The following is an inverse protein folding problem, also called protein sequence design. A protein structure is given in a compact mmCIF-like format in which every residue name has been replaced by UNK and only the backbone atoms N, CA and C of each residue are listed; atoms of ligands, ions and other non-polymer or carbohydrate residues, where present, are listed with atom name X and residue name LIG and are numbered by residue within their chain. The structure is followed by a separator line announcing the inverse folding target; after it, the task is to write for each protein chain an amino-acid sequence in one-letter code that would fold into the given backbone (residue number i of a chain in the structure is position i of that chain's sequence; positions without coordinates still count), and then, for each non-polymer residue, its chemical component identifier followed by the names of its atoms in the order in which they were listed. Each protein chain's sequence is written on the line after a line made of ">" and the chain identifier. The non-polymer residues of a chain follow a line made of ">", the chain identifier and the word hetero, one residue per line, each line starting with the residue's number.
data_IF_691074225203
#
_entry.id   IF_691074225203
#
_cell.length_a   1.000
_cell.length_b   1.000
_cell.length_c   1.000
_cell.angle_alpha   90.00
_cell.angle_beta   90.00
_cell.angle_gamma   90.00
#
_symmetry.space_group_name_H-M   'P 1'
#
loop_
_entity.id
_entity.type
_entity.pdbx_description
1 polymer ?
#
# COMPACT_ATOMS: atom_id res chain seq x y z
N UNK A 1 21.04 20.00 -0.30
CA UNK A 1 20.90 19.34 -1.46
C UNK A 1 21.53 20.39 -2.54
N UNK A 2 22.67 20.66 -2.13
CA UNK A 2 23.99 20.78 -3.33
C UNK A 2 24.77 20.76 -3.41
N UNK A 3 25.37 19.49 -2.26
CA UNK A 3 26.69 18.62 -2.41
C UNK A 3 26.44 17.59 -2.84
N UNK A 4 25.49 16.67 -3.21
CA UNK A 4 25.22 15.46 -3.69
C UNK A 4 25.74 15.65 -5.54
N UNK A 5 24.54 16.88 -5.90
CA UNK A 5 24.71 17.24 -7.03
C UNK A 5 26.23 17.42 -7.81
N UNK A 6 27.46 17.90 -7.21
CA UNK A 6 28.55 17.93 -7.93
C UNK A 6 29.55 16.24 -7.42
N UNK A 7 28.83 15.81 -7.13
CA UNK A 7 29.75 13.89 -6.97
C UNK A 7 28.92 13.12 -8.13
N UNK A 8 27.51 13.46 -8.62
CA UNK A 8 26.85 12.51 -9.34
C UNK A 8 27.75 11.79 -10.64
N UNK A 9 28.80 12.55 -11.20
CA UNK A 9 29.73 11.25 -12.12
C UNK A 9 30.21 10.51 -11.82
N UNK A 10 30.36 10.03 -10.44
CA UNK A 10 30.64 8.71 -9.76
C UNK A 10 29.71 8.50 -8.92
N UNK A 11 28.91 8.67 -8.44
CA UNK A 11 27.93 8.27 -7.15
C UNK A 11 27.22 7.33 -7.41
N UNK A 12 26.79 7.50 -8.35
CA UNK A 12 26.12 5.61 -8.93
C UNK A 12 26.73 4.38 -8.33
N UNK A 13 28.20 4.57 -8.94
CA UNK A 13 29.54 3.52 -8.31
C UNK A 13 29.11 2.91 -7.07
N UNK A 14 28.41 4.26 -5.57
CA UNK A 14 28.49 4.17 -4.20
C UNK A 14 27.16 2.83 -4.35
N UNK A 15 26.34 3.56 -5.23
CA UNK A 15 24.59 2.49 -5.24
C UNK A 15 24.92 1.03 -4.35
N UNK A 16 25.51 0.10 -4.95
CA UNK A 16 25.69 -1.06 -4.58
C UNK A 16 26.44 -1.43 -3.43
N UNK A 17 27.40 -0.18 -2.80
CA UNK A 17 28.04 -0.60 -1.64
C UNK A 17 26.32 -0.09 -0.44
N UNK A 18 26.18 1.07 -0.53
CA UNK A 18 25.07 1.41 0.29
C UNK A 18 24.08 0.65 -0.10
N UNK A 19 23.31 -0.05 -0.80
CA UNK A 19 22.27 -1.31 -0.99
C UNK A 19 23.13 -2.32 0.38
N UNK A 20 24.32 -2.86 0.01
CA UNK A 20 24.48 -3.50 1.20
C UNK A 20 24.37 -3.27 2.50
N UNK A 21 25.14 -2.17 3.12
CA UNK A 21 24.76 -1.82 4.42
C UNK A 21 23.23 -1.42 4.19
N UNK A 22 22.70 -1.32 3.90
CA UNK A 22 20.92 -1.00 3.77
C UNK A 22 20.45 -2.75 4.37
N UNK A 23 20.81 -3.26 3.55
CA UNK A 23 20.32 -4.18 3.48
C UNK A 23 20.87 -5.62 5.01
N UNK A 24 21.94 -5.13 5.40
CA UNK A 24 22.19 -5.32 6.77
C UNK A 24 21.06 -4.97 7.61
N UNK A 25 20.36 -3.70 7.90
CA UNK A 25 19.46 -2.90 9.04
C UNK A 25 17.88 -2.84 8.38
N UNK A 26 17.77 -3.09 7.50
CA UNK A 26 16.65 -3.28 6.82
C UNK A 26 15.30 -3.78 7.25
N UNK A 27 15.57 -4.19 7.76
CA UNK A 27 14.41 -5.48 9.25
C UNK A 27 14.27 -4.48 10.84
N UNK A 28 15.69 -4.39 11.15
CA UNK A 28 15.87 -3.73 12.32
C UNK A 28 15.86 -2.53 12.57
N UNK A 29 15.83 -1.41 11.54
CA UNK A 29 16.41 -0.06 11.94
C UNK A 29 15.17 0.94 10.93
N UNK A 30 14.22 1.26 11.45
CA UNK A 30 12.83 2.21 10.50
C UNK A 30 13.76 3.14 9.74
N UNK A 31 14.99 3.55 10.54
CA UNK A 31 15.69 5.04 9.87
C UNK A 31 16.07 4.50 8.55
N UNK A 32 16.41 3.32 8.49
CA UNK A 32 17.00 2.82 7.34
C UNK A 32 15.41 3.13 6.22
N UNK A 33 14.89 2.78 5.89
CA UNK A 33 13.82 3.47 5.24
C UNK A 33 13.90 4.83 4.56
N UNK A 34 14.21 5.88 5.42
CA UNK A 34 14.80 7.55 4.97
C UNK A 34 15.48 7.54 3.94
N UNK A 35 16.83 6.51 4.32
CA UNK A 35 18.18 6.71 3.23
C UNK A 35 17.58 6.02 2.13
N UNK A 36 16.77 4.71 2.09
CA UNK A 36 16.48 4.05 1.01
C UNK A 36 16.08 5.04 -0.08
N UNK A 37 14.85 5.53 0.85
CA UNK A 37 13.82 6.55 -0.26
C UNK A 37 14.49 7.63 -0.51
N UNK A 38 15.39 8.29 0.08
CA UNK A 38 16.78 9.37 -0.95
C UNK A 38 17.55 8.91 -1.74
N UNK A 39 18.26 7.29 -1.32
CA UNK A 39 18.62 6.94 -2.59
C UNK A 39 18.12 6.51 -4.10
N UNK A 40 16.61 6.29 -3.49
CA UNK A 40 15.84 5.78 -4.82
C UNK A 40 15.21 6.56 -5.70
N UNK A 41 15.39 7.77 -4.81
CA UNK A 41 14.79 9.03 -5.52
C UNK A 41 15.44 9.72 -6.64
N UNK A 42 16.72 9.61 -6.15
CA UNK A 42 18.00 10.09 -6.58
C UNK A 42 18.77 9.18 -7.62
N UNK A 43 18.72 7.73 -7.26
CA UNK A 43 19.69 6.84 -8.68
C UNK A 43 18.52 5.98 -9.54
N UNK A 44 17.31 5.64 -9.25
CA UNK A 44 16.82 5.16 -9.36
C UNK A 44 16.23 4.61 -10.97
N UNK A 45 16.48 5.79 -12.02
CA UNK A 45 17.05 5.98 -13.36
C UNK A 45 18.28 5.32 -13.77
N UNK A 46 19.53 5.75 -13.32
CA UNK A 46 20.68 5.58 -13.32
C UNK A 46 20.95 4.06 -12.60
N UNK A 47 20.33 3.34 -12.21
CA UNK A 47 20.75 2.09 -10.97
C UNK A 47 19.75 1.00 -10.78
N UNK A 48 18.83 1.30 -12.09
CA UNK A 48 17.09 0.51 -12.14
C UNK A 48 17.93 -1.29 -11.48
N UNK A 49 18.74 -1.82 -12.32
CA UNK A 49 18.86 -3.21 -11.71
C UNK A 49 19.02 -3.28 -10.07
N UNK A 50 20.07 -2.88 -9.87
CA UNK A 50 20.76 -3.12 -8.50
C UNK A 50 19.21 -2.51 -7.31
N UNK A 51 18.70 -1.51 -7.69
CA UNK A 51 17.84 -0.76 -7.08
C UNK A 51 16.76 -1.77 -6.59
N UNK A 52 16.18 -2.35 -8.34
CA UNK A 52 15.25 -3.24 -8.46
C UNK A 52 15.02 -4.42 -7.64
N UNK A 53 16.45 -5.12 -7.79
CA UNK A 53 16.92 -6.21 -6.99
C UNK A 53 16.72 -5.78 -5.41
N UNK A 54 17.66 -5.15 -4.94
CA UNK A 54 17.23 -4.86 -3.40
C UNK A 54 16.12 -4.25 -3.19
N UNK A 55 15.16 -3.84 -4.15
CA UNK A 55 14.02 -3.64 -3.34
C UNK A 55 12.98 -4.74 -3.45
N UNK A 56 12.70 -5.64 -4.36
CA UNK A 56 12.81 -7.06 -4.05
C UNK A 56 12.69 -7.18 -3.08
N UNK A 57 14.03 -8.01 -2.53
CA UNK A 57 14.22 -8.75 -1.76
C UNK A 57 14.04 -7.83 -0.53
N UNK A 58 13.89 -6.41 -0.15
CA UNK A 58 13.27 -5.60 1.08
C UNK A 58 12.30 -6.20 1.27
N UNK A 59 11.10 -5.68 0.19
CA UNK A 59 9.81 -5.82 0.47
C UNK A 59 9.47 -7.73 0.53
N UNK A 60 10.14 -8.65 0.04
CA UNK A 60 10.13 -10.12 0.80
C UNK A 60 10.43 -10.17 2.37
N UNK A 61 11.43 -9.46 2.61
CA UNK A 61 12.05 -8.98 3.92
C UNK A 61 10.89 -8.95 5.12
N UNK A 62 10.81 -7.96 4.63
CA UNK A 62 9.54 -6.96 5.27
C UNK A 62 7.97 -7.75 5.14
N UNK A 63 7.74 -8.67 4.13
CA UNK A 63 6.39 -8.78 4.11
C UNK A 63 6.53 -10.51 5.09
N UNK A 64 7.98 -10.89 4.54
CA UNK A 64 7.90 -11.99 6.12
C UNK A 64 7.39 -11.55 7.63
N UNK A 65 8.56 -10.31 7.86
CA UNK A 65 8.16 -9.91 9.36
C UNK A 65 6.83 -9.39 9.55
N UNK A 66 6.08 -8.69 9.03
CA UNK A 66 4.61 -8.44 8.53
C UNK A 66 3.47 -10.00 9.12
N UNK A 67 4.02 -10.86 8.50
CA UNK A 67 3.30 -12.30 9.27
C UNK A 67 3.53 -12.60 10.44
N UNK A 68 5.08 -11.93 10.54
CA UNK A 68 5.21 -12.81 12.12
C UNK A 68 4.93 -11.60 13.23
N UNK A 69 5.48 -10.33 12.59
CA UNK A 69 5.28 -9.33 13.83
C UNK A 69 4.42 -7.95 13.14
N UNK A 70 3.18 -8.24 12.83
CA UNK A 70 2.35 -7.15 12.13
C UNK A 70 2.56 -5.34 13.22
N UNK A 71 3.07 -5.72 14.50
CA UNK A 71 3.13 -4.31 14.89
C UNK A 71 4.83 -3.76 14.61
N UNK A 72 6.02 -4.57 14.36
CA UNK A 72 6.65 -3.74 14.31
C UNK A 72 6.61 -2.34 13.58
N UNK A 73 7.83 -1.92 14.31
CA UNK A 73 7.91 -0.34 14.14
C UNK A 73 8.99 0.04 12.73
N UNK A 74 8.96 -1.06 11.98
CA UNK A 74 9.58 -0.83 10.35
C UNK A 74 8.58 -0.79 9.39
N UNK A 75 7.40 -0.95 10.06
CA UNK A 75 6.25 -1.41 8.52
C UNK A 75 6.26 0.01 8.37
N UNK A 76 5.63 0.98 9.15
CA UNK A 76 5.54 2.19 8.96
C UNK A 76 6.41 2.90 7.88
N UNK A 77 7.14 2.99 8.39
CA UNK A 77 8.67 3.66 7.41
C UNK A 77 8.59 2.80 5.59
N UNK A 78 8.65 1.33 6.28
CA UNK A 78 8.21 0.93 5.22
C UNK A 78 6.97 1.33 3.97
N UNK A 79 5.94 1.12 4.32
CA UNK A 79 4.71 1.36 3.73
C UNK A 79 4.61 3.36 3.18
N UNK A 80 5.45 3.59 4.36
CA UNK A 80 5.60 5.08 3.47
C UNK A 80 6.58 5.50 2.47
N UNK A 81 7.66 4.53 3.04
CA UNK A 81 8.84 4.34 1.79
C UNK A 81 8.16 3.86 0.28
N UNK A 82 7.58 2.81 0.34
CA UNK A 82 6.60 2.35 -0.88
C UNK A 82 5.62 3.49 -1.38
N UNK A 83 4.97 4.06 -1.14
CA UNK A 83 4.01 4.70 -1.41
C UNK A 83 4.75 6.00 -1.94
N UNK A 84 5.58 6.62 -1.27
CA UNK A 84 6.61 7.50 -2.01
C UNK A 84 7.01 6.87 -3.13
N UNK A 85 7.67 5.92 -3.11
CA UNK A 85 8.11 5.47 -4.63
C UNK A 85 7.14 4.96 -5.96
N UNK A 86 6.25 4.74 -5.38
CA UNK A 86 4.67 4.10 -6.39
C UNK A 86 4.86 6.01 -6.89
N UNK A 87 4.49 6.66 -5.86
CA UNK A 87 3.32 7.84 -6.43
C UNK A 87 4.96 9.03 -7.08
N UNK A 88 6.10 8.78 -6.68
CA UNK A 88 7.15 9.56 -7.09
C UNK A 88 8.09 9.57 -8.23
N UNK A 89 8.30 7.69 -8.62
CA UNK A 89 8.85 6.79 -9.34
C UNK A 89 8.35 5.86 -10.08
N UNK A 90 6.82 5.59 -10.41
CA UNK A 90 6.32 4.68 -11.26
C UNK A 90 6.78 4.00 -11.70
N UNK A 91 7.23 4.74 -13.25
CA UNK A 91 8.30 3.92 -14.13
C UNK A 91 9.14 2.95 -13.58
N UNK A 92 9.89 3.34 -11.94
CA UNK A 92 11.24 2.39 -12.03
C UNK A 92 10.28 1.53 -11.09
N UNK A 93 8.58 1.53 -10.42
CA UNK A 93 8.28 0.33 -9.91
C UNK A 93 7.91 -1.04 -10.67
N UNK A 94 7.36 -0.12 -12.11
CA UNK A 94 6.98 -1.21 -13.38
C UNK A 94 8.24 -1.91 -13.82
N UNK A 95 9.51 -1.28 -13.85
CA UNK A 95 10.99 -1.98 -14.45
C UNK A 95 10.94 -3.57 -13.85
N UNK A 96 11.58 -4.30 -15.06
CA UNK A 96 11.68 -6.13 -15.14
C UNK A 96 12.21 -6.32 -13.54
N UNK A 97 13.30 -5.77 -13.00
CA UNK A 97 13.58 -6.50 -11.62
C UNK A 97 12.31 -6.03 -10.49
N UNK A 98 11.90 -4.78 -10.63
CA UNK A 98 11.00 -4.09 -9.39
C UNK A 98 9.94 -4.29 -9.11
N UNK A 99 9.34 -4.73 -10.49
CA UNK A 99 7.71 -5.47 -10.19
C UNK A 99 7.46 -6.78 -9.48
N UNK A 100 8.57 -7.33 -9.32
CA UNK A 100 8.78 -8.27 -8.51
C UNK A 100 8.29 -8.16 -7.39
N UNK A 101 8.74 -6.73 -6.37
CA UNK A 101 8.33 -6.75 -5.29
C UNK A 101 7.37 -6.10 -4.87
N UNK A 102 6.03 -5.65 -5.96
CA UNK A 102 4.49 -5.45 -5.81
C UNK A 102 3.51 -6.29 -5.25
N UNK A 103 3.74 -7.62 -5.33
CA UNK A 103 3.24 -8.39 -4.65
C UNK A 103 3.43 -8.47 -2.96
N UNK A 104 4.77 -8.73 -2.91
CA UNK A 104 5.13 -8.32 -1.40
C UNK A 104 4.79 -7.48 -0.51
N UNK A 105 4.75 -5.85 -1.03
CA UNK A 105 4.24 -4.78 -0.93
C UNK A 105 2.83 -4.97 -0.70
N UNK A 106 1.74 -5.18 -1.44
CA UNK A 106 0.31 -5.48 -1.50
C UNK A 106 0.30 -6.31 -0.18
N UNK A 107 0.93 -7.41 -0.10
CA UNK A 107 0.42 -8.72 1.02
C UNK A 107 1.11 -7.63 2.40
N UNK A 108 1.83 -7.30 2.83
CA UNK A 108 2.55 -6.64 3.64
C UNK A 108 1.45 -5.36 3.91
N UNK A 109 0.82 -4.53 2.94
CA UNK A 109 -0.26 -3.77 3.40
C UNK A 109 -1.59 -4.28 4.02
N UNK A 110 -1.88 -5.43 2.85
CA UNK A 110 -3.18 -6.22 3.53
C UNK A 110 -3.13 -6.97 4.74
N UNK A 111 -1.84 -7.45 5.13
CA UNK A 111 -2.09 -7.73 6.64
C UNK A 111 -1.63 -6.88 7.57
N UNK A 112 -1.17 -5.41 7.54
CA UNK A 112 -1.16 -4.37 8.02
C UNK A 112 -2.36 -4.06 8.25
N UNK A 113 -2.98 -4.22 7.30
CA UNK A 113 -5.22 -3.41 7.63
C UNK A 113 -6.10 -4.88 7.92
N UNK A 114 -5.26 -5.63 8.00
CA UNK A 114 -6.59 -7.32 8.12
C UNK A 114 -6.30 -6.85 9.88
N UNK A 115 -5.09 -6.41 10.88
CA UNK A 115 -3.83 -7.25 11.95
C UNK A 115 -4.14 -6.13 13.07
N UNK A 116 -3.15 -5.02 12.45
CA UNK A 116 -2.46 -4.18 13.17
C UNK A 116 -3.67 -2.94 13.66
N UNK A 117 -2.99 -2.45 14.90
CA UNK A 117 -3.63 -1.99 16.13
C UNK A 117 -3.45 -0.38 16.18
N UNK A 118 -1.95 0.12 15.31
CA UNK A 118 -1.33 1.02 15.06
C UNK A 118 -1.70 1.94 14.01
N UNK A 119 -2.98 3.05 14.43
CA UNK A 119 -3.74 3.68 13.34
C UNK A 119 -2.73 4.50 12.62
N UNK A 120 -1.46 4.75 12.63
CA UNK A 120 -0.61 5.67 12.13
C UNK A 120 -0.22 4.34 10.58
N UNK A 121 0.44 3.07 11.00
CA UNK A 121 0.85 2.01 10.05
C UNK A 121 -0.58 1.98 8.98
N UNK A 122 -1.64 1.40 9.68
CA UNK A 122 -2.75 1.18 9.22
C UNK A 122 -3.49 2.56 7.94
N UNK A 123 -3.00 3.81 8.37
CA UNK A 123 -3.24 4.97 7.60
C UNK A 123 -2.13 4.82 6.42
N UNK A 124 -0.80 4.30 6.48
CA UNK A 124 -0.17 4.02 5.25
C UNK A 124 -0.03 2.72 4.77
N UNK A 125 -0.74 2.17 5.10
CA UNK A 125 -1.06 0.55 4.29
C UNK A 125 -2.22 1.05 3.42
N UNK A 126 -3.55 1.84 4.05
CA UNK A 126 -4.62 2.20 3.50
C UNK A 126 -4.29 2.94 2.24
N UNK A 127 -3.41 4.16 2.42
CA UNK A 127 -2.97 4.92 1.43
C UNK A 127 -2.02 4.22 0.04
N UNK A 128 -1.28 3.36 0.25
CA UNK A 128 -0.51 2.49 -0.62
C UNK A 128 -1.32 1.44 -1.14
N UNK A 129 -2.10 0.70 -0.89
CA UNK A 129 -3.18 0.31 -1.09
C UNK A 129 -4.06 1.00 -2.40
N UNK A 130 -4.88 1.92 -1.90
CA UNK A 130 -5.58 3.00 -2.96
C UNK A 130 -4.93 3.24 -4.00
N UNK A 131 -3.54 3.74 -3.59
CA UNK A 131 -2.08 4.46 -4.70
C UNK A 131 -2.27 3.18 -5.54
N UNK A 132 -2.30 1.72 -5.27
CA UNK A 132 -1.63 0.24 -6.21
C UNK A 132 -2.94 0.46 -7.28
N UNK A 133 -4.14 0.40 -6.28
CA UNK A 133 -5.67 0.03 -7.21
C UNK A 133 -5.85 1.14 -8.56
N UNK A 134 -5.51 2.56 -7.99
CA UNK A 134 -5.86 3.29 -8.92
C UNK A 134 -4.51 3.12 -9.76
N UNK A 135 -3.75 2.29 -9.93
CA UNK A 135 -2.59 2.45 -10.65
C UNK A 135 -2.44 1.33 -11.37
N UNK A 136 -3.90 0.21 -11.40
CA UNK A 136 -3.81 -0.94 -12.24
C UNK A 136 -4.27 -0.98 -13.24
N UNK A 137 -4.94 0.29 -14.03
CA UNK A 137 -5.34 0.51 -15.75
C UNK A 137 -3.69 0.74 -15.91
N UNK A 138 -3.11 1.49 -15.59
CA UNK A 138 -1.49 1.70 -15.82
C UNK A 138 -0.52 0.36 -16.43
N UNK A 139 -0.86 -0.41 -15.39
CA UNK A 139 -0.03 -1.53 -15.45
C UNK A 139 -0.21 -3.47 -15.38
N UNK A 140 0.14 -3.85 -16.12
CA UNK A 140 -0.44 -5.22 -16.71
C UNK A 140 -0.51 -6.25 -15.41
N UNK A 141 0.74 -6.48 -15.06
CA UNK A 141 1.43 -6.78 -13.56
C UNK A 141 0.73 -6.74 -12.48
N UNK A 142 -0.15 -5.23 -11.95
CA UNK A 142 -0.76 -4.86 -11.17
C UNK A 142 -2.20 -5.64 -11.38
N UNK A 143 -2.82 -5.62 -12.68
CA UNK A 143 -4.22 -6.12 -13.05
C UNK A 143 -4.33 -7.32 -12.77
N UNK A 144 -3.64 -8.43 -13.11
CA UNK A 144 -2.71 -9.50 -13.12
C UNK A 144 -3.37 -9.93 -10.95
N UNK A 145 -2.27 -8.92 -10.56
CA UNK A 145 -2.03 -9.29 -9.12
C UNK A 145 -3.32 -8.88 -8.04
N UNK A 146 -4.21 -7.93 -9.06
CA UNK A 146 -5.57 -7.24 -8.48
C UNK A 146 -6.90 -8.58 -8.68
N UNK A 147 -6.48 -9.21 -9.73
CA UNK A 147 -7.74 -10.07 -9.91
C UNK A 147 -6.99 -11.34 -9.20
N UNK A 148 -6.40 -11.56 -8.29
CA UNK A 148 -5.97 -12.52 -7.66
C UNK A 148 -6.02 -12.18 -6.31
N UNK A 149 -5.19 -10.92 -5.53
CA UNK A 149 -5.51 -10.36 -4.55
C UNK A 149 -6.99 -9.31 -4.28
N UNK A 150 -7.52 -9.15 -4.85
CA UNK A 150 -8.24 -8.10 -5.28
C UNK A 150 -9.65 -8.13 -4.57
N UNK A 151 -9.84 -9.38 -4.64
CA UNK A 151 -11.24 -9.77 -3.39
C UNK A 151 -10.71 -9.95 -2.36
N UNK A 152 -9.87 -10.35 -1.71
CA UNK A 152 -9.14 -10.62 -0.08
C UNK A 152 -9.15 -9.15 0.40
N UNK A 153 -8.60 -8.09 -0.46
CA UNK A 153 -8.80 -6.88 -0.08
C UNK A 153 -9.95 -5.62 0.13
N UNK A 154 -10.76 -6.20 -0.44
CA UNK A 154 -12.01 -5.75 -0.38
C UNK A 154 -12.59 -6.52 0.94
N UNK A 155 -12.32 -7.25 1.08
CA UNK A 155 -13.29 -7.89 2.57
C UNK A 155 -12.68 -7.37 3.45
N UNK A 156 -10.89 -7.69 3.54
CA UNK A 156 -10.25 -6.92 4.63
C UNK A 156 -10.64 -5.63 4.81
N UNK A 157 -10.56 -4.67 3.97
CA UNK A 157 -10.93 -2.87 4.08
C UNK A 157 -12.56 -2.94 4.78
N UNK A 158 -13.50 -3.83 4.23
CA UNK A 158 -14.66 -3.84 4.72
C UNK A 158 -14.95 -4.40 6.24
N UNK A 159 -14.47 -5.19 6.66
CA UNK A 159 -14.45 -6.05 7.83
C UNK A 159 -13.90 -5.05 8.48
N UNK A 160 -12.33 -3.98 7.84
CA UNK A 160 -11.85 -3.24 9.36
C UNK A 160 -12.62 -1.65 9.01
N UNK A 161 -13.36 -1.96 8.32
CA UNK A 161 -14.49 -0.36 8.31
C UNK A 161 -15.27 -0.84 9.47
N UNK A 162 -15.81 -1.83 9.19
CA UNK A 162 -17.37 -2.03 10.54
C UNK A 162 -16.31 -1.65 11.91
N UNK A 163 -15.26 -2.31 12.16
CA UNK A 163 -14.55 -2.64 13.40
C UNK A 163 -13.53 -1.22 13.89
N UNK A 164 -13.48 -0.70 13.16
CA UNK A 164 -12.56 0.65 13.48
C UNK A 164 -13.09 1.45 14.57
N UNK A 165 -12.46 1.55 15.53
CA UNK A 165 -12.92 3.12 16.45
C UNK A 165 -12.68 4.30 15.98
N UNK A 166 -11.63 4.51 15.39
CA UNK A 166 -10.99 5.87 15.02
C UNK A 166 -11.82 6.52 13.25
N UNK A 167 -12.92 7.47 13.74
CA UNK A 167 -13.40 7.87 12.42
C UNK A 167 -11.96 7.93 11.38
N UNK A 168 -11.04 8.70 11.17
CA UNK A 168 -9.92 8.63 10.44
C UNK A 168 -9.76 7.12 9.90
N UNK A 169 -9.57 5.87 10.36
CA UNK A 169 -9.14 5.00 10.16
C UNK A 169 -10.56 4.33 9.28
N UNK A 170 -11.53 4.31 9.28
CA UNK A 170 -12.93 4.44 8.80
C UNK A 170 -12.53 5.31 7.67
N UNK A 171 -12.42 6.01 7.75
CA UNK A 171 -12.21 6.67 6.36
C UNK A 171 -11.10 6.58 4.99
N UNK A 172 -10.06 5.73 5.61
CA UNK A 172 -8.86 5.00 4.97
C UNK A 172 -9.11 3.73 4.56
N UNK A 173 -10.11 2.98 5.23
CA UNK A 173 -10.91 1.84 4.85
C UNK A 173 -11.52 2.07 3.94
N UNK A 174 -12.60 3.48 4.06
CA UNK A 174 -13.53 4.14 3.08
C UNK A 174 -12.72 4.32 1.61
N UNK A 175 -11.31 4.69 1.57
CA UNK A 175 -10.88 5.26 0.68
C UNK A 175 -10.52 3.59 -0.30
N UNK A 176 -10.19 2.82 0.22
CA UNK A 176 -9.78 1.46 -0.48
C UNK A 176 -10.99 0.94 -1.28
N UNK A 177 -12.20 0.99 -0.49
CA UNK A 177 -13.30 0.66 -1.21
C UNK A 177 -14.19 1.75 -2.04
N UNK A 178 -13.75 2.90 -2.05
CA UNK A 178 -14.06 3.46 -3.26
C UNK A 178 -13.06 3.87 -4.23
N UNK A 179 -11.86 3.34 -4.41
CA UNK A 179 -11.40 3.09 -5.68
C UNK A 179 -11.93 1.57 -6.21
N UNK A 180 -11.91 0.25 -5.25
CA UNK A 180 -12.36 -0.92 -6.04
C UNK A 180 -13.73 -0.45 -6.53
N UNK A 181 -14.47 0.65 -5.86
CA UNK A 181 -15.74 0.49 -6.54
C UNK A 181 -15.76 1.04 -7.56
N UNK A 182 -14.95 1.87 -7.81
CA UNK A 182 -15.10 2.90 -9.19
C UNK A 182 -14.26 2.08 -10.15
N UNK A 183 -12.87 0.91 -10.08
CA UNK A 183 -12.20 0.72 -11.11
C UNK A 183 -12.74 -0.48 -11.06
N UNK A 184 -13.47 -1.17 -10.24
CA UNK A 184 -13.78 -2.93 -10.31
C UNK A 184 -15.29 -2.72 -9.85
N UNK A 185 -16.48 -2.22 -10.64
CA UNK A 185 -17.71 -2.07 -9.91
C UNK A 185 -18.36 -3.98 -9.61
N UNK A 186 -18.35 -4.41 -10.24
CA UNK A 186 -18.61 -6.11 -10.59
C UNK A 186 -18.37 -6.96 -9.22
N UNK A 187 -16.79 -7.08 -9.09
CA UNK A 187 -16.00 -8.00 -8.56
C UNK A 187 -16.39 -7.03 -7.44
N UNK A 188 -16.57 -5.79 -6.95
CA UNK A 188 -16.85 -5.38 -5.39
C UNK A 188 -18.04 -5.60 -4.96
N UNK A 189 -19.10 -5.72 -5.61
CA UNK A 189 -20.45 -5.83 -5.81
C UNK A 189 -20.58 -7.62 -5.65
N UNK A 190 -19.96 -8.43 -6.05
CA UNK A 190 -19.95 -9.90 -5.47
C UNK A 190 -19.28 -10.21 -3.95
N UNK A 191 -18.01 -9.69 -3.93
CA UNK A 191 -17.62 -9.95 -2.56
C UNK A 191 -17.92 -9.22 -1.67
N UNK A 192 -19.19 -7.87 -1.71
CA UNK A 192 -19.98 -7.42 -0.93
C UNK A 192 -21.00 -8.16 -1.12
N UNK A 193 -21.42 -9.36 -1.43
CA UNK A 193 -22.82 -9.74 -2.12
C UNK A 193 -23.90 -10.16 -0.84
N UNK A 194 -22.70 -10.63 0.73
CA UNK A 194 -23.91 -10.82 1.89
C UNK A 194 -23.81 -9.46 2.51
N UNK A 195 -23.19 -8.44 2.87
CA UNK A 195 -23.07 -7.50 3.03
C UNK A 195 -24.55 -6.62 2.14
N UNK A 196 -24.38 -6.47 1.16
CA UNK A 196 -25.47 -6.09 0.32
C UNK A 196 -26.70 -6.35 0.80
N UNK A 197 -26.91 -7.45 1.43
CA UNK A 197 -28.45 -8.00 1.68
C UNK A 197 -28.94 -8.22 3.00
N UNK A 198 -27.94 -7.85 3.77
CA UNK A 198 -28.09 -7.22 5.05
C UNK A 198 -28.18 -5.98 5.29
N UNK A 199 -27.45 -4.82 4.63
CA UNK A 199 -27.44 -3.50 4.89
C UNK A 199 -27.82 -2.77 3.83
N UNK A 200 -29.07 -1.83 3.63
CA UNK A 200 -29.34 -1.16 2.37
C UNK A 200 -27.87 0.31 2.60
N UNK A 201 -27.47 0.35 3.79
CA UNK A 201 -26.60 1.45 3.58
C UNK A 201 -25.05 0.91 3.18
N UNK A 202 -24.63 -0.37 2.45
CA UNK A 202 -23.72 -1.10 1.92
C UNK A 202 -24.07 -0.43 0.38
N UNK A 203 -25.42 -0.66 -0.12
CA UNK A 203 -26.02 -0.48 -1.75
C UNK A 203 -25.76 0.96 -1.69
N UNK A 204 -26.39 2.24 -0.86
CA UNK A 204 -25.73 3.39 -0.84
C UNK A 204 -24.98 3.50 -0.80
N UNK A 205 -24.12 3.46 -0.69
CA UNK A 205 -22.27 3.91 -0.17
C UNK A 205 -21.77 3.50 -1.91
N UNK A 206 -21.93 2.06 -2.64
CA UNK A 206 -21.51 1.86 -3.79
C UNK A 206 -21.86 2.68 -4.69
N UNK A 207 -23.25 3.18 -4.77
CA UNK A 207 -23.56 3.60 -5.78
C UNK A 207 -23.41 5.07 -5.79
N UNK A 208 -22.40 5.64 -4.84
CA UNK A 208 -21.80 7.20 -4.40
C UNK A 208 -20.34 6.91 -4.80
N UNK A 209 -19.67 6.52 -6.11
CA UNK A 209 -18.58 6.15 -6.71
C UNK A 209 -17.69 7.47 -7.16
N UNK A 210 -19.66 8.48 -7.85
CA UNK A 210 -18.79 9.47 -8.13
C UNK A 210 -18.63 10.94 -7.53
N UNK A 211 -19.07 10.43 -5.82
CA UNK A 211 -18.95 11.19 -5.15
C UNK A 211 -18.12 10.81 -3.36
N UNK A 212 -16.98 10.87 -3.09
CA UNK A 212 -15.92 10.53 -2.92
C UNK A 212 -16.36 10.53 -1.17
N UNK A 213 -17.21 11.98 -0.91
CA UNK A 213 -17.47 12.71 0.38
C UNK A 213 -18.23 12.10 0.48
N UNK A 214 -19.52 11.49 -0.07
CA UNK A 214 -20.98 10.79 0.46
C UNK A 214 -20.84 9.69 0.54
N UNK A 215 -19.85 8.85 -0.35
CA UNK A 215 -19.53 7.82 0.03
C UNK A 215 -18.99 7.32 1.44
N UNK A 216 -17.42 8.04 1.92
CA UNK A 216 -17.08 8.25 3.14
C UNK A 216 -18.19 8.55 3.98
N UNK A 217 -19.37 9.26 3.86
CA UNK A 217 -20.65 9.48 4.79
C UNK A 217 -21.44 8.24 4.81
N UNK A 218 -21.59 7.65 4.16
CA UNK A 218 -22.38 6.18 4.15
C UNK A 218 -21.42 5.32 4.57
N UNK A 219 -20.58 5.35 4.55
CA UNK A 219 -19.03 4.00 5.36
C UNK A 219 -18.90 4.51 6.35
N UNK A 220 -18.88 5.86 7.22
CA UNK A 220 -19.36 6.29 8.82
C UNK A 220 -20.44 5.26 9.29
N UNK A 221 -21.33 5.74 8.33
CA UNK A 221 -23.22 5.18 8.72
C UNK A 221 -23.15 3.51 9.10
N UNK A 222 -22.20 3.08 7.98
CA UNK A 222 -21.98 1.56 7.93
C UNK A 222 -21.17 1.12 9.85
N UNK A 223 -20.41 1.70 9.47
CA UNK A 223 -19.03 1.56 11.06
C UNK A 223 -19.97 1.99 12.24
N UNK A 224 -20.83 2.63 12.29
CA UNK A 224 -21.50 3.64 13.81
C UNK A 224 -22.55 2.15 13.65
N UNK A 225 -23.27 1.54 12.84
CA UNK A 225 -24.40 0.86 12.79
C UNK A 225 -23.80 -0.93 13.43
N UNK A 226 -22.36 -1.09 12.81
CA UNK A 226 -21.60 -2.39 12.82
C UNK A 226 -21.14 -2.23 14.67
N UNK A 227 -20.88 -1.13 15.36
CA UNK A 227 -20.21 -0.90 16.71
C UNK A 227 -21.60 -1.28 17.52
N UNK A 228 -22.97 -0.75 16.96
CA UNK A 228 -23.92 -1.21 17.99
C UNK A 228 -25.27 -2.29 18.00
N UNK A 229 -24.40 -3.37 16.92
CA UNK A 229 -24.69 -4.88 16.76
C UNK A 229 -23.85 -5.61 17.64
#
# INVERSE_FOLDING_TARGET
>A
NSGLCSLLDGATRLVPAYCRILSTVIVDGPAAFAVAKTLFLVFAQDSSTVLGENWTNWAGQVAHLATENVESDVLEPFLAFAYQLLKKNWPFCTGDSAVQALPHVMDTASAVMASSLQAPVVKQAAMLLAALVAKAAEAPALRELLSTRGPRLITVAYTRLQTEILTSSVEFAADILFVFAGSYPQETRQCLAEALQQSPLVASMLNEVGNKRKFREFAKRINLAARKS
#
